data_IF_235427253401
#
_entry.id   IF_235427253401
#
_cell.length_a   1.000
_cell.length_b   1.000
_cell.length_c   1.000
_cell.angle_alpha   90.00
_cell.angle_beta   90.00
_cell.angle_gamma   90.00
#
_symmetry.space_group_name_H-M   'P 1'
#
loop_
_entity.id
_entity.type
_entity.pdbx_description
1 polymer ?
#
# COMPACT_ATOMS: atom_id res chain seq x y z
N UNK A 1 -18.26 -13.43 16.63
CA UNK A 1 -17.79 -13.09 15.92
C UNK A 1 -17.82 -11.53 16.45
N UNK A 2 -17.01 -10.58 15.88
CA UNK A 2 -16.29 -9.11 16.51
C UNK A 2 -17.28 -8.29 15.37
N UNK A 3 -18.57 -7.26 16.22
CA UNK A 3 -19.27 -6.40 14.50
C UNK A 3 -18.49 -4.93 14.90
N UNK A 4 -18.04 -4.67 14.25
CA UNK A 4 -17.74 -3.51 14.23
C UNK A 4 -18.85 -2.46 13.94
N UNK A 5 -18.70 -0.88 14.03
CA UNK A 5 -19.59 -0.19 13.79
C UNK A 5 -18.91 0.63 12.72
N UNK A 6 -19.56 0.44 11.24
CA UNK A 6 -19.12 0.98 10.09
C UNK A 6 -19.59 2.50 9.69
N UNK A 7 -18.83 3.41 9.65
CA UNK A 7 -19.53 5.10 9.46
C UNK A 7 -19.17 5.39 7.65
N UNK A 8 -19.78 6.19 6.93
CA UNK A 8 -19.39 6.76 5.77
C UNK A 8 -19.56 7.93 5.94
N UNK A 9 -19.32 8.84 6.81
CA UNK A 9 -19.75 10.46 7.06
C UNK A 9 -18.40 11.00 6.74
N UNK A 10 -17.20 10.17 6.40
CA UNK A 10 -15.68 11.26 6.38
C UNK A 10 -15.76 12.44 5.56
N UNK A 11 -15.35 13.63 5.51
CA UNK A 11 -15.53 14.27 4.64
C UNK A 11 -15.07 14.07 3.24
N UNK A 12 -13.63 13.08 3.48
CA UNK A 12 -13.25 12.34 2.25
C UNK A 12 -13.89 11.15 1.28
N UNK A 13 -15.19 10.67 2.17
CA UNK A 13 -15.69 9.59 1.65
C UNK A 13 -15.35 8.81 1.50
N UNK A 14 -14.13 8.41 2.82
CA UNK A 14 -13.85 6.84 2.99
C UNK A 14 -14.42 6.35 4.41
N UNK A 15 -14.39 4.96 4.71
CA UNK A 15 -15.25 4.26 5.49
C UNK A 15 -13.91 4.48 6.53
N UNK A 16 -15.06 4.49 7.82
CA UNK A 16 -14.40 4.66 9.28
C UNK A 16 -14.78 3.77 9.84
N UNK A 17 -14.59 3.22 11.02
CA UNK A 17 -14.65 2.19 11.73
C UNK A 17 -14.09 2.38 13.52
N UNK A 18 -15.46 1.83 14.16
CA UNK A 18 -15.30 1.92 15.71
C UNK A 18 -15.91 0.83 16.48
N UNK A 19 -15.52 0.65 17.44
CA UNK A 19 -15.72 -0.36 18.71
C UNK A 19 -15.70 -1.70 17.86
N UNK A 20 -14.67 -2.56 17.81
CA UNK A 20 -12.90 -1.93 17.42
C UNK A 20 -13.14 -1.09 16.00
N UNK A 21 -11.90 -0.06 16.12
CA UNK A 21 -10.98 0.95 14.99
C UNK A 21 -10.46 -0.45 14.21
N UNK A 22 -10.83 -0.82 13.40
CA UNK A 22 -10.12 -1.79 12.24
C UNK A 22 -9.00 -1.12 10.81
N UNK A 23 -9.27 0.54 11.31
CA UNK A 23 -8.47 1.08 10.50
C UNK A 23 -7.10 1.15 11.37
N UNK A 24 -7.00 1.56 12.17
CA UNK A 24 -6.15 2.43 13.45
C UNK A 24 -5.27 0.63 14.14
N UNK A 25 -5.52 -0.33 13.69
CA UNK A 25 -5.11 -1.75 14.03
C UNK A 25 -3.34 -0.98 13.91
N UNK A 26 -2.59 -0.82 15.47
CA UNK A 26 -1.31 -0.18 15.42
C UNK A 26 -0.80 -1.61 15.23
N UNK A 27 0.02 -1.53 14.55
CA UNK A 27 1.56 -2.38 14.31
C UNK A 27 2.45 -2.04 15.57
N UNK A 28 2.19 -0.80 16.20
CA UNK A 28 3.10 -0.54 17.44
C UNK A 28 2.52 -1.21 19.03
N UNK A 29 2.80 -2.12 18.95
CA UNK A 29 2.60 -3.05 19.95
C UNK A 29 2.90 -4.34 20.22
N UNK A 30 3.09 -5.37 21.53
CA UNK A 30 3.45 -6.50 21.66
C UNK A 30 2.56 -8.03 20.81
N UNK A 31 1.56 -7.00 20.17
CA UNK A 31 0.66 -8.15 20.09
C UNK A 31 0.31 -8.08 18.49
N UNK A 32 0.23 -9.28 17.91
CA UNK A 32 0.05 -9.20 16.55
C UNK A 32 -1.87 -9.33 15.98
N UNK A 33 -2.22 -8.25 16.30
CA UNK A 33 -3.64 -8.25 16.51
C UNK A 33 -4.18 -9.21 15.01
N UNK A 34 -3.59 -8.58 14.20
CA UNK A 34 -4.23 -9.08 12.87
C UNK A 34 -4.38 -11.10 12.60
N UNK A 35 -3.15 -11.55 14.12
CA UNK A 35 -3.21 -12.78 13.42
C UNK A 35 -4.93 -13.95 14.51
N UNK A 36 -5.40 -12.82 15.52
CA UNK A 36 -6.76 -13.25 16.09
C UNK A 36 -7.55 -13.29 14.91
N UNK A 37 -7.67 -12.66 14.11
CA UNK A 37 -8.69 -12.88 13.05
C UNK A 37 -8.64 -14.12 12.23
N UNK A 38 -9.33 -15.07 12.60
CA UNK A 38 -9.21 -16.49 11.42
C UNK A 38 -10.54 -16.60 11.13
N UNK A 39 -10.13 -17.24 10.15
CA UNK A 39 -11.29 -18.34 9.48
C UNK A 39 -12.09 -19.61 10.02
N UNK A 40 -13.47 -19.56 9.79
CA UNK A 40 -14.41 -20.85 10.13
C UNK A 40 -13.49 -21.69 10.12
N UNK A 41 -13.93 -22.88 10.57
CA UNK A 41 -13.14 -24.40 9.85
C UNK A 41 -14.24 -24.50 8.71
N UNK A 42 -13.18 -25.13 7.85
CA UNK A 42 -13.52 -25.24 5.89
C UNK A 42 -13.50 -23.95 5.72
N UNK A 43 -13.47 -23.06 6.29
CA UNK A 43 -12.93 -21.67 5.13
C UNK A 43 -11.50 -20.79 5.15
N UNK A 44 -11.00 -20.21 4.26
CA UNK A 44 -10.05 -19.88 4.05
C UNK A 44 -10.32 -17.80 4.47
N UNK A 45 -9.65 -16.98 4.91
CA UNK A 45 -9.66 -15.71 5.16
C UNK A 45 -9.09 -15.39 3.59
N UNK A 46 -9.32 -13.94 2.49
CA UNK A 46 -9.01 -13.55 1.62
C UNK A 46 -8.78 -12.32 1.50
N UNK A 47 -7.91 -11.68 1.36
CA UNK A 47 -7.63 -10.37 1.77
C UNK A 47 -6.93 -9.75 0.33
N UNK A 48 -7.65 -8.66 -0.37
CA UNK A 48 -7.46 -8.05 -1.48
C UNK A 48 -7.00 -6.31 -1.03
N UNK A 49 -6.27 -6.02 -1.40
CA UNK A 49 -5.56 -5.08 -1.18
C UNK A 49 -5.71 -3.83 -2.48
N UNK A 50 -5.96 -2.18 -3.07
CA UNK A 50 -6.08 -1.63 -4.17
C UNK A 50 -4.48 -1.26 -3.78
N UNK A 51 -3.34 -1.60 -4.89
CA UNK A 51 -1.73 -1.54 -4.78
C UNK A 51 -1.82 0.14 -5.56
N UNK A 52 -1.16 0.75 -4.80
CA UNK A 52 -0.86 2.46 -4.76
C UNK A 52 -2.66 3.03 -5.04
N UNK A 53 -3.30 2.71 -4.90
CA UNK A 53 -4.57 3.35 -5.10
C UNK A 53 -4.43 5.05 -5.59
N UNK A 54 -4.09 5.58 -4.39
CA UNK A 54 -4.18 7.11 -4.31
C UNK A 54 -3.25 8.18 -5.46
N UNK A 55 -1.84 7.06 -5.52
CA UNK A 55 -0.91 7.51 -6.64
C UNK A 55 -1.78 7.34 -7.81
N UNK A 56 -2.06 6.03 -8.11
CA UNK A 56 -3.16 5.70 -9.39
C UNK A 56 -4.03 6.96 -9.68
N UNK A 57 -4.93 7.50 -9.03
CA UNK A 57 -6.22 8.51 -9.50
C UNK A 57 -5.26 9.64 -9.07
N UNK A 58 -3.83 9.91 -8.39
CA UNK A 58 -3.00 11.55 -8.72
C UNK A 58 -2.43 11.14 -9.91
N UNK A 59 -1.72 9.96 -10.82
CA UNK A 59 -1.04 9.84 -11.57
C UNK A 59 -2.20 9.92 -12.96
N UNK A 60 -3.56 9.83 -12.67
CA UNK A 60 -4.38 10.05 -13.99
C UNK A 60 -5.07 11.18 -13.82
N UNK A 61 -5.41 11.97 -12.77
CA UNK A 61 -5.89 13.34 -12.38
C UNK A 61 -4.88 14.13 -12.91
N UNK A 62 -3.66 14.18 -12.77
CA UNK A 62 -2.13 14.79 -13.24
C UNK A 62 -1.82 14.45 -14.40
N UNK A 63 -2.20 14.09 -15.10
CA UNK A 63 -2.24 13.81 -16.46
C UNK A 63 -0.85 13.24 -17.03
N UNK A 64 -0.43 12.65 -15.51
CA UNK A 64 1.26 12.47 -15.72
C UNK A 64 1.40 10.78 -16.14
N UNK A 65 1.89 11.39 -17.73
CA UNK A 65 2.36 9.78 -18.24
C UNK A 65 3.66 8.94 -17.65
N UNK A 66 4.42 9.55 -17.18
CA UNK A 66 5.04 9.02 -16.98
C UNK A 66 4.78 8.00 -15.36
N UNK A 67 4.11 9.21 -15.19
CA UNK A 67 3.65 7.61 -13.78
C UNK A 67 2.56 6.89 -13.95
N UNK A 68 1.83 7.26 -14.93
CA UNK A 68 0.74 5.81 -15.37
C UNK A 68 1.61 4.56 -16.03
N UNK A 69 2.55 5.06 -16.60
CA UNK A 69 3.54 4.07 -17.36
C UNK A 69 4.53 3.07 -16.13
N UNK A 70 4.87 3.86 -15.08
CA UNK A 70 5.89 2.78 -14.06
C UNK A 70 4.63 2.31 -12.72
N UNK A 71 3.67 2.93 -13.35
CA UNK A 71 2.07 2.20 -12.22
C UNK A 71 1.60 1.19 -13.63
N UNK A 72 1.78 1.09 -14.31
CA UNK A 72 1.56 0.26 -15.22
C UNK A 72 2.46 -0.75 -15.36
N UNK A 73 3.52 -0.62 -15.70
CA UNK A 73 4.76 -1.30 -15.69
C UNK A 73 4.73 -2.41 -14.32
N UNK A 74 4.31 -2.21 -13.08
CA UNK A 74 4.22 -2.49 -11.86
C UNK A 74 5.78 -2.28 -10.97
N UNK A 75 5.94 -3.05 -10.05
CA UNK A 75 7.69 -2.98 -9.73
C UNK A 75 7.60 -1.70 -8.27
N UNK A 76 9.09 -1.42 -8.02
CA UNK A 76 9.22 -0.50 -7.08
C UNK A 76 8.66 0.34 -7.31
N UNK A 77 7.91 1.34 -7.32
CA UNK A 77 7.45 2.81 -8.08
C UNK A 77 8.20 3.98 -6.67
N UNK A 78 8.47 3.23 -5.52
CA UNK A 78 9.56 4.38 -4.67
C UNK A 78 11.13 4.33 -5.52
N UNK A 79 11.47 2.83 -4.94
CA UNK A 79 12.75 3.08 -5.98
C UNK A 79 13.31 3.60 -7.48
N UNK A 80 12.00 3.62 -8.07
CA UNK A 80 12.39 4.25 -9.49
C UNK A 80 12.13 5.53 -9.47
N UNK A 81 11.07 6.34 -8.41
CA UNK A 81 11.24 7.58 -8.27
C UNK A 81 12.50 7.93 -7.74
N UNK A 82 12.43 7.41 -6.82
CA UNK A 82 14.28 7.79 -6.04
C UNK A 82 15.64 7.75 -7.06
N UNK A 83 15.79 6.44 -7.68
CA UNK A 83 16.69 6.48 -8.71
C UNK A 83 16.71 7.74 -9.60
N UNK A 84 15.64 7.92 -10.56
CA UNK A 84 14.89 9.19 -11.34
C UNK A 84 15.61 10.94 -10.87
N UNK A 85 15.03 10.79 -9.25
CA UNK A 85 14.99 12.23 -9.13
C UNK A 85 17.17 11.81 -8.04
N UNK A 86 17.45 11.36 -8.29
CA UNK A 86 18.63 10.79 -6.95
C UNK A 86 19.96 10.59 -7.84
N UNK A 87 20.41 11.45 -8.57
CA UNK A 87 21.90 10.61 -9.31
C UNK A 87 23.13 9.84 -8.52
N UNK A 88 23.13 10.07 -6.79
CA UNK A 88 23.92 9.54 -6.20
C UNK A 88 22.77 7.56 -6.19
N UNK A 89 21.67 7.81 -6.03
CA UNK A 89 20.99 6.58 -5.79
C UNK A 89 21.11 5.73 -7.23
N UNK A 90 20.97 6.13 -8.55
CA UNK A 90 20.65 5.23 -9.57
C UNK A 90 22.24 5.43 -9.67
N UNK A 91 23.11 5.83 -9.06
CA UNK A 91 24.93 5.41 -8.79
C UNK A 91 25.02 4.24 -7.73
N UNK A 92 24.16 4.47 -6.86
CA UNK A 92 24.62 3.16 -5.75
C UNK A 92 24.24 2.17 -6.45
N UNK A 93 22.77 1.81 -6.87
CA UNK A 93 22.20 0.84 -7.53
C UNK A 93 23.28 0.38 -9.27
N UNK A 94 23.48 1.04 -9.28
CA UNK A 94 24.46 0.34 -10.69
C UNK A 94 25.95 -0.28 -10.06
N UNK A 95 26.16 0.00 -9.03
CA UNK A 95 27.49 -0.51 -8.60
C UNK A 95 27.38 -1.29 -7.41
N UNK A 96 25.71 -1.59 -7.08
CA UNK A 96 25.49 -2.47 -6.61
C UNK A 96 25.69 -2.23 -5.26
N UNK A 97 26.09 -1.30 -4.60
CA UNK A 97 25.77 -0.96 -3.24
C UNK A 97 24.42 -0.66 -2.69
N UNK A 98 23.33 -0.76 -3.58
CA UNK A 98 21.99 -0.75 -2.63
C UNK A 98 21.17 -2.06 -3.27
N UNK A 99 20.46 -2.89 -2.88
CA UNK A 99 19.79 -3.89 -3.27
C UNK A 99 18.28 -3.39 -3.79
N UNK A 100 18.11 -2.79 -4.70
CA UNK A 100 16.16 -2.68 -5.25
C UNK A 100 15.52 -3.66 -5.54
N UNK A 101 14.57 -3.60 -4.86
CA UNK A 101 13.55 -4.70 -5.08
C UNK A 101 12.77 -4.82 -6.16
N UNK A 102 12.96 -5.87 -7.25
CA UNK A 102 12.35 -5.69 -8.79
C UNK A 102 11.47 -4.20 -9.41
N UNK A 103 12.33 -3.78 -10.57
CA UNK A 103 12.23 -2.65 -10.44
C UNK A 103 10.79 -3.00 -11.92
N UNK A 104 10.50 -4.33 -12.22
CA UNK A 104 8.86 -4.70 -12.55
C UNK A 104 8.52 -5.80 -12.13
N UNK A 105 7.43 -5.82 -12.14
CA UNK A 105 6.45 -6.73 -11.43
C UNK A 105 6.36 -8.69 -12.39
#
# INVERSE_FOLDING_TARGET
RVFPSLNLNTEMGRLSSWGPNLQKQLVVGRFPVREAFVAAPGSALVVADYEHLELRVMAALAGCRLMVDQLRSGGDLHSRTAARMFHHVARAVKLNDVTVKNFVK
#
